data_IF_491884321917
#
_entry.id   IF_491884321917
#
_cell.length_a   1.000
_cell.length_b   1.000
_cell.length_c   1.000
_cell.angle_alpha   90.00
_cell.angle_beta   90.00
_cell.angle_gamma   90.00
#
_symmetry.space_group_name_H-M   'P 1'
#
loop_
_entity.id
_entity.type
_entity.pdbx_description
1 polymer ?
#
# COMPACT_ATOMS: atom_id res chain seq x y z
N UNK A 1 -9.01 9.34 -23.79
CA UNK A 1 -10.09 10.71 -23.16
C UNK A 1 -10.43 9.70 -21.81
N UNK A 2 -10.77 10.59 -20.68
CA UNK A 2 -10.77 10.47 -19.31
C UNK A 2 -11.96 9.49 -18.96
N UNK A 3 -11.45 8.43 -18.24
CA UNK A 3 -12.40 7.85 -17.35
C UNK A 3 -12.93 8.25 -16.06
N UNK A 4 -13.56 9.61 -16.13
CA UNK A 4 -14.24 10.17 -14.97
C UNK A 4 -15.96 9.90 -15.20
N UNK A 5 -16.13 8.78 -15.01
CA UNK A 5 -17.67 8.66 -14.22
C UNK A 5 -17.65 8.00 -13.18
N UNK A 6 -18.24 8.56 -12.05
CA UNK A 6 -18.58 7.99 -10.98
C UNK A 6 -19.40 7.01 -10.73
N UNK A 7 -18.84 6.06 -11.35
CA UNK A 7 -19.25 4.33 -11.37
C UNK A 7 -19.18 4.15 -9.66
N UNK A 8 -20.15 3.89 -8.97
CA UNK A 8 -19.67 3.31 -7.28
C UNK A 8 -19.11 1.88 -8.00
N UNK A 9 -18.64 1.21 -6.98
CA UNK A 9 -17.88 0.23 -7.26
C UNK A 9 -18.19 -1.09 -6.18
N UNK A 10 -20.09 -0.31 -5.96
CA UNK A 10 -21.15 -1.43 -5.34
C UNK A 10 -21.06 -2.69 -6.05
N UNK A 11 -20.75 -3.18 -7.14
CA UNK A 11 -20.83 -4.57 -7.91
C UNK A 11 -19.34 -5.31 -7.76
N UNK A 12 -18.43 -4.70 -7.07
CA UNK A 12 -17.29 -5.57 -7.60
C UNK A 12 -16.91 -5.92 -6.20
N UNK A 13 -16.70 -7.31 -5.83
CA UNK A 13 -16.20 -8.36 -4.16
C UNK A 13 -16.13 -7.37 -3.31
N UNK A 14 -16.23 -7.75 -2.19
CA UNK A 14 -16.14 -6.86 -0.99
C UNK A 14 -14.79 -6.83 -0.21
N UNK A 15 -14.13 -5.40 -0.98
CA UNK A 15 -12.67 -5.14 -0.76
C UNK A 15 -12.14 -5.53 0.21
N UNK A 16 -11.83 -6.40 0.51
CA UNK A 16 -10.68 -6.83 1.46
C UNK A 16 -9.95 -6.02 2.34
N UNK A 17 -9.18 -5.41 0.72
CA UNK A 17 -8.21 -4.33 1.47
C UNK A 17 -8.65 -3.16 1.11
N UNK A 18 -7.83 -1.84 1.66
CA UNK A 18 -8.18 -0.49 1.18
C UNK A 18 -7.77 0.08 -0.20
N UNK A 19 -6.57 -0.81 -0.26
CA UNK A 19 -5.48 -0.07 -1.86
C UNK A 19 -5.88 -0.21 -2.75
N UNK A 20 -7.08 -1.32 -2.93
CA UNK A 20 -7.60 -1.28 -4.36
C UNK A 20 -9.04 -1.05 -4.36
N UNK A 21 -9.56 0.05 -3.69
CA UNK A 21 -10.66 1.28 -3.40
C UNK A 21 -10.03 1.78 -4.92
N UNK A 22 -11.59 2.55 -5.12
CA UNK A 22 -11.43 3.61 -6.22
C UNK A 22 -10.50 4.74 -5.53
N UNK A 23 -11.28 5.58 -3.68
CA UNK A 23 -11.21 6.10 -3.38
C UNK A 23 -9.22 6.01 -3.68
N UNK A 24 -8.64 4.88 -2.82
CA UNK A 24 -6.94 5.08 -2.70
C UNK A 24 -6.63 5.43 -3.69
N UNK A 25 -7.09 4.58 -5.19
CA UNK A 25 -6.62 4.86 -6.57
C UNK A 25 -6.42 6.13 -7.37
N UNK A 26 -7.65 6.75 -6.98
CA UNK A 26 -7.86 8.17 -7.51
C UNK A 26 -6.96 9.45 -6.64
N UNK A 27 -6.81 9.12 -5.18
CA UNK A 27 -6.31 9.83 -4.12
C UNK A 27 -4.54 9.86 -4.59
N UNK A 28 -4.05 8.84 -5.17
CA UNK A 28 -3.10 9.32 -5.78
C UNK A 28 -3.00 9.91 -6.98
N UNK A 29 -3.98 9.59 -7.87
CA UNK A 29 -3.99 10.01 -9.17
C UNK A 29 -3.87 11.72 -9.33
N UNK A 30 -5.14 11.96 -8.21
CA UNK A 30 -5.70 13.06 -8.11
C UNK A 30 -4.26 14.22 -7.77
N UNK A 31 -3.17 13.44 -6.41
CA UNK A 31 -2.98 14.03 -5.84
C UNK A 31 -1.24 14.58 -6.26
N UNK A 32 -1.50 14.09 -7.96
CA UNK A 32 -0.41 13.65 -8.40
C UNK A 32 0.77 13.37 -8.05
N UNK A 33 0.37 11.52 -6.84
CA UNK A 33 1.40 11.23 -6.58
C UNK A 33 2.00 10.53 -7.80
N UNK A 34 1.18 9.72 -8.57
CA UNK A 34 1.63 9.35 -9.63
C UNK A 34 0.50 9.67 -11.19
N UNK A 35 1.76 9.63 -12.01
CA UNK A 35 1.04 10.22 -13.41
C UNK A 35 2.04 11.23 -13.96
N UNK A 36 2.06 11.54 -14.89
CA UNK A 36 3.73 12.51 -15.65
C UNK A 36 4.77 12.95 -14.62
N UNK A 37 6.20 11.99 -14.74
CA UNK A 37 7.06 12.31 -14.29
C UNK A 37 7.40 11.85 -13.10
N UNK A 38 6.45 11.13 -12.60
CA UNK A 38 6.36 10.26 -11.07
C UNK A 38 7.50 9.07 -11.84
N UNK A 39 7.51 8.20 -12.46
CA UNK A 39 7.83 7.03 -13.19
C UNK A 39 6.69 5.92 -13.16
N UNK A 40 5.38 6.56 -12.53
CA UNK A 40 4.28 5.30 -12.73
C UNK A 40 3.09 6.33 -13.38
N UNK A 41 2.98 6.26 -15.06
CA UNK A 41 1.87 6.87 -15.20
C UNK A 41 0.91 5.90 -15.80
N UNK A 42 -0.21 6.50 -15.14
CA UNK A 42 -1.56 5.64 -15.38
C UNK A 42 -1.60 4.94 -16.54
N UNK A 43 -2.49 3.32 -16.72
CA UNK A 43 -2.19 2.56 -18.09
C UNK A 43 -2.82 1.43 -17.87
N UNK A 44 -4.18 2.25 -16.52
CA UNK A 44 -5.59 0.94 -16.64
C UNK A 44 -6.08 -0.03 -17.26
N UNK A 45 -5.93 -1.00 -17.41
CA UNK A 45 -7.28 -1.63 -18.66
C UNK A 45 -8.54 -1.98 -17.56
N UNK A 46 -10.11 -1.70 -18.45
CA UNK A 46 -11.19 -1.86 -17.85
C UNK A 46 -11.54 -3.36 -18.84
N UNK A 47 -12.41 -3.93 -18.14
CA UNK A 47 -13.01 -5.31 -18.71
C UNK A 47 -14.78 -4.75 -19.00
N UNK A 48 -14.90 -4.59 -20.07
CA UNK A 48 -17.01 -4.27 -20.30
C UNK A 48 -17.67 -5.04 -20.80
N UNK A 49 -18.63 -5.48 -20.33
CA UNK A 49 -19.18 -6.41 -20.50
C UNK A 49 -21.09 -5.59 -20.53
N UNK A 50 -22.16 -5.77 -21.95
CA UNK A 50 -23.05 -5.31 -22.03
C UNK A 50 -23.41 -3.72 -20.97
N UNK A 51 -22.31 -3.07 -21.91
CA UNK A 51 -22.00 -1.61 -21.36
C UNK A 51 -21.54 -1.53 -19.80
N UNK A 52 -21.51 -2.48 -18.93
CA UNK A 52 -21.19 -2.29 -17.76
C UNK A 52 -19.65 -2.58 -17.15
N UNK A 53 -18.93 -1.91 -16.50
CA UNK A 53 -17.24 -2.56 -16.20
C UNK A 53 -17.79 -3.59 -15.46
N UNK A 54 -16.65 -4.70 -15.67
CA UNK A 54 -17.03 -5.67 -15.05
C UNK A 54 -15.53 -6.80 -14.97
N UNK A 55 -14.77 -5.67 -15.18
CA UNK A 55 -13.02 -5.87 -14.17
C UNK A 55 -12.94 -4.72 -14.59
N UNK A 56 -11.44 -4.65 -13.73
CA UNK A 56 -10.44 -3.64 -14.05
C UNK A 56 -8.94 -4.19 -13.56
N UNK A 57 -8.15 -3.68 -14.49
CA UNK A 57 -6.68 -4.10 -13.51
C UNK A 57 -5.93 -2.61 -13.44
N UNK A 58 -5.65 -2.45 -12.31
CA UNK A 58 -4.51 -1.28 -11.65
C UNK A 58 -3.19 -1.21 -12.39
N UNK A 59 -3.15 -0.98 -13.93
CA UNK A 59 -1.87 -0.87 -14.47
C UNK A 59 -0.89 0.08 -15.00
N UNK A 60 0.20 0.31 -14.65
CA UNK A 60 1.10 1.46 -14.85
C UNK A 60 2.61 1.24 -15.73
N UNK A 61 2.39 2.12 -16.51
CA UNK A 61 3.48 2.06 -17.39
C UNK A 61 4.78 2.94 -16.81
N UNK A 62 5.70 1.93 -16.61
CA UNK A 62 6.47 2.43 -15.54
C UNK A 62 8.13 2.83 -16.36
N UNK A 63 8.46 4.17 -15.65
CA UNK A 63 10.07 4.51 -16.42
C UNK A 63 11.09 3.69 -15.53
N UNK A 64 10.82 3.75 -13.96
CA UNK A 64 11.89 3.54 -13.40
C UNK A 64 11.10 2.30 -12.47
N UNK A 65 12.01 1.98 -11.22
CA UNK A 65 11.45 0.79 -10.54
C UNK A 65 11.41 1.50 -9.03
N UNK A 66 11.29 2.54 -9.16
CA UNK A 66 11.11 3.27 -7.94
C UNK A 66 9.86 3.06 -7.07
N UNK A 67 9.57 2.63 -5.74
CA UNK A 67 7.95 2.55 -5.12
C UNK A 67 7.61 1.28 -5.90
N UNK A 68 8.29 0.22 -5.83
CA UNK A 68 7.38 -1.04 -6.13
C UNK A 68 7.82 -1.76 -5.18
N UNK A 69 8.40 -1.43 -4.29
CA UNK A 69 8.81 -2.17 -3.00
C UNK A 69 9.27 -4.26 -3.15
N UNK A 70 9.44 -4.30 -4.85
CA UNK A 70 10.47 -5.41 -5.30
C UNK A 70 11.35 -5.03 -6.04
N UNK A 71 12.97 -5.22 -5.77
CA UNK A 71 14.43 -4.59 -6.42
C UNK A 71 14.55 -5.82 -7.50
N UNK A 72 14.45 -5.17 -8.17
CA UNK A 72 14.63 -5.27 -9.63
C UNK A 72 16.09 -4.85 -10.44
N UNK A 73 16.95 -4.09 -9.76
CA UNK A 73 17.76 -3.32 -10.22
C UNK A 73 18.81 -3.92 -10.57
N UNK A 74 19.27 -5.09 -10.45
CA UNK A 74 19.88 -5.72 -10.59
C UNK A 74 19.72 -6.36 -12.53
N UNK A 75 18.36 -7.10 -12.40
CA UNK A 75 17.94 -7.25 -13.25
C UNK A 75 17.70 -5.63 -14.45
N UNK A 76 17.18 -4.70 -14.49
CA UNK A 76 17.45 -3.70 -15.33
C UNK A 76 18.87 -3.56 -15.76
N UNK A 77 19.79 -3.36 -14.92
CA UNK A 77 21.35 -3.58 -15.19
C UNK A 77 21.92 -4.33 -15.91
N UNK A 78 21.61 -5.65 -15.57
CA UNK A 78 21.43 -6.85 -16.45
C UNK A 78 21.76 -7.02 -18.02
N UNK A 79 20.39 -6.36 -18.02
CA UNK A 79 19.48 -6.47 -19.36
C UNK A 79 20.54 -5.37 -19.95
N UNK A 80 19.84 -4.22 -19.42
CA UNK A 80 20.50 -2.96 -20.10
C UNK A 80 22.13 -3.09 -20.55
N UNK A 81 23.09 -3.98 -19.85
CA UNK A 81 24.44 -4.40 -20.22
C UNK A 81 24.09 -5.00 -21.68
N UNK A 82 23.27 -6.21 -21.55
CA UNK A 82 23.43 -7.40 -22.98
C UNK A 82 22.77 -6.24 -24.10
N UNK A 83 22.85 -4.92 -24.07
CA UNK A 83 21.99 -4.17 -25.22
C UNK A 83 20.73 -3.89 -24.93
N UNK A 84 19.95 -4.41 -23.96
CA UNK A 84 18.44 -4.76 -24.09
C UNK A 84 18.17 -2.63 -23.48
N UNK A 85 16.75 -2.69 -23.51
CA UNK A 85 16.28 -1.05 -22.78
C UNK A 85 15.13 -1.84 -21.98
N UNK A 86 15.64 -1.94 -20.60
CA UNK A 86 14.29 -2.44 -19.36
C UNK A 86 13.26 -1.39 -19.33
N UNK A 87 13.44 -0.12 -19.74
CA UNK A 87 12.76 0.72 -19.35
C UNK A 87 12.05 1.23 -20.53
N UNK A 88 10.73 1.55 -20.54
CA UNK A 88 9.96 1.71 -20.07
C UNK A 88 9.22 0.33 -19.98
N UNK A 89 8.59 -0.52 -18.79
CA UNK A 89 8.14 -1.32 -18.80
C UNK A 89 6.27 -1.58 -18.57
N UNK A 90 5.78 -2.27 -18.34
CA UNK A 90 4.21 -2.62 -17.87
C UNK A 90 4.55 -3.04 -16.04
N UNK A 91 3.39 -2.54 -15.35
CA UNK A 91 2.96 -2.75 -13.91
C UNK A 91 2.32 -2.63 -13.82
N UNK A 92 1.54 -4.08 -13.13
CA UNK A 92 -0.11 -4.17 -12.51
C UNK A 92 0.45 -4.53 -11.10
N UNK A 93 0.40 -2.72 -10.30
CA UNK A 93 0.03 -2.98 -8.93
C UNK A 93 -0.47 -2.09 -8.18
N UNK A 94 -0.82 -1.92 -6.61
CA UNK A 94 -0.73 -1.01 -6.51
C UNK A 94 0.15 -0.03 -5.91
N UNK A 95 0.61 1.76 -6.37
CA UNK A 95 1.69 2.26 -6.19
C UNK A 95 1.76 2.12 -4.83
N UNK A 96 3.64 2.55 -4.36
CA UNK A 96 3.69 2.53 -3.02
C UNK A 96 3.42 1.49 -1.99
N UNK A 97 2.62 0.60 -2.29
CA UNK A 97 2.03 -0.37 -1.71
C UNK A 97 2.25 -2.01 -1.54
N UNK A 98 3.38 -2.39 -1.01
CA UNK A 98 4.06 -3.50 -0.71
C UNK A 98 2.60 -4.55 0.26
N UNK A 99 1.80 -4.58 -0.51
CA UNK A 99 0.53 -5.45 0.88
C UNK A 99 0.05 -6.75 -0.20
N UNK A 100 0.27 -7.40 -0.32
CA UNK A 100 -0.58 -9.03 -1.11
C UNK A 100 -1.95 -8.52 -1.33
N UNK A 101 -2.47 -8.86 -1.97
CA UNK A 101 -4.30 -8.86 -2.25
C UNK A 101 -4.31 -8.73 -4.03
N UNK A 102 -5.30 -9.04 -4.20
CA UNK A 102 -6.00 -8.67 -5.65
C UNK A 102 -5.66 -7.64 -6.45
N UNK A 103 -4.83 -8.37 -7.60
CA UNK A 103 -4.32 -7.32 -9.14
C UNK A 103 -5.65 -7.59 -10.03
N UNK A 104 -5.95 -8.43 -10.07
CA UNK A 104 -7.09 -8.40 -11.29
C UNK A 104 -8.41 -7.93 -10.31
N UNK A 105 -9.17 -6.73 -10.54
CA UNK A 105 -10.44 -6.52 -10.24
C UNK A 105 -11.73 -6.55 -10.94
N UNK A 106 -12.26 -8.10 -9.98
CA UNK A 106 -13.56 -8.70 -10.97
C UNK A 106 -14.68 -8.46 -10.55
N UNK A 107 -16.14 -8.44 -10.99
CA UNK A 107 -17.17 -8.43 -10.28
C UNK A 107 -17.44 -9.84 -9.97
N UNK A 108 -18.56 -9.59 -9.40
CA UNK A 108 -19.03 -11.39 -8.56
C UNK A 108 -20.00 -11.98 -10.21
N UNK A 109 -20.33 -10.89 -10.92
CA UNK A 109 -21.38 -11.13 -11.70
C UNK A 109 -20.32 -10.75 -13.61
N UNK A 110 -19.37 -10.81 -13.10
CA UNK A 110 -18.08 -10.85 -14.92
C UNK A 110 -19.05 -12.21 -15.37
N UNK A 111 -18.72 -12.20 -16.79
CA UNK A 111 -18.33 -13.61 -17.63
C UNK A 111 -17.39 -14.48 -17.19
N UNK A 112 -17.37 -15.55 -17.17
CA UNK A 112 -16.08 -16.75 -16.65
C UNK A 112 -14.83 -16.38 -17.25
N UNK A 113 -13.64 -16.37 -16.94
CA UNK A 113 -12.55 -15.77 -17.38
C UNK A 113 -12.17 -14.91 -17.39
N UNK A 114 -12.98 -13.55 -17.03
CA UNK A 114 -12.74 -12.03 -17.18
C UNK A 114 -11.05 -11.75 -16.57
N UNK A 115 -11.13 -12.83 -15.63
CA UNK A 115 -9.29 -12.65 -14.87
C UNK A 115 -8.46 -12.81 -15.56
N UNK A 116 -8.43 -14.27 -16.36
CA UNK A 116 -8.06 -14.44 -17.62
C UNK A 116 -7.56 -13.68 -18.56
N UNK A 117 -9.07 -13.14 -19.45
CA UNK A 117 -9.15 -12.11 -20.31
C UNK A 117 -7.96 -10.86 -20.15
N UNK A 118 -8.26 -10.44 -18.66
CA UNK A 118 -7.86 -9.20 -18.52
C UNK A 118 -6.10 -9.34 -18.24
N UNK A 119 -5.60 -10.59 -17.79
CA UNK A 119 -4.25 -10.60 -17.87
C UNK A 119 -3.52 -10.76 -18.98
N UNK A 120 -4.17 -11.87 -19.69
CA UNK A 120 -4.08 -11.83 -21.58
C UNK A 120 -3.71 -10.93 -22.04
N UNK A 121 -4.45 -9.81 -22.09
CA UNK A 121 -4.49 -8.55 -22.55
C UNK A 121 -3.28 -7.67 -22.18
N UNK A 122 -3.37 -7.88 -20.93
CA UNK A 122 -1.90 -7.03 -20.40
C UNK A 122 -0.71 -7.61 -20.87
N UNK A 123 -0.69 -9.11 -21.30
CA UNK A 123 0.48 -9.44 -21.89
C UNK A 123 0.63 -9.14 -23.02
N UNK A 124 -0.36 -8.98 -24.20
CA UNK A 124 -0.63 -8.55 -25.28
C UNK A 124 -0.36 -7.28 -25.75
N UNK A 125 -0.81 -6.17 -24.69
CA UNK A 125 -0.17 -5.01 -25.01
C UNK A 125 0.92 -4.81 -24.73
N UNK A 126 1.75 -5.36 -23.95
CA UNK A 126 2.88 -5.12 -23.48
C UNK A 126 3.73 -5.73 -24.64
N UNK A 127 3.52 -6.51 -25.77
CA UNK A 127 4.01 -7.26 -26.61
C UNK A 127 4.20 -6.02 -27.79
N UNK A 128 2.51 -5.85 -27.84
CA UNK A 128 2.09 -4.56 -28.98
C UNK A 128 2.93 -3.38 -28.65
N UNK A 129 3.19 -2.74 -28.05
CA UNK A 129 3.84 -1.73 -27.59
C UNK A 129 5.32 -2.09 -27.32
N UNK A 130 5.91 -3.16 -27.45
CA UNK A 130 7.63 -3.85 -27.33
C UNK A 130 7.52 -2.83 -26.38
N UNK A 131 7.29 -2.99 -25.40
CA UNK A 131 8.00 -2.72 -23.85
C UNK A 131 8.67 -4.18 -23.26
N UNK A 132 9.48 -4.09 -22.27
CA UNK A 132 10.37 -4.77 -22.00
C UNK A 132 9.89 -5.72 -21.04
N UNK A 133 8.89 -5.91 -20.61
CA UNK A 133 8.69 -7.03 -19.57
C UNK A 133 7.06 -6.15 -19.26
N UNK A 134 6.28 -7.34 -18.36
CA UNK A 134 5.29 -6.61 -18.12
C UNK A 134 5.35 -7.80 -16.46
N UNK A 135 5.16 -7.00 -15.17
CA UNK A 135 5.53 -7.29 -13.87
C UNK A 135 4.06 -7.39 -12.83
N UNK A 136 3.69 -7.93 -12.59
CA UNK A 136 2.49 -8.14 -10.96
C UNK A 136 3.05 -8.55 -9.84
N UNK A 137 2.67 -7.34 -9.18
CA UNK A 137 3.91 -7.35 -7.78
C UNK A 137 2.92 -7.82 -6.45
N UNK A 138 2.83 -8.45 -5.58
CA UNK A 138 1.66 -8.80 -4.18
C UNK A 138 0.20 -8.62 -4.76
N UNK A 139 0.37 -10.00 -5.89
CA UNK A 139 -0.96 -10.75 -6.68
C UNK A 139 -1.11 -11.62 -5.36
N UNK A 140 -2.64 -12.18 -5.59
CA UNK A 140 -3.07 -13.38 -4.79
C UNK A 140 -2.55 -14.41 -5.08
N UNK A 141 -2.33 -15.47 -4.65
CA UNK A 141 -1.71 -16.81 -4.57
C UNK A 141 -2.74 -17.26 -6.07
N UNK A 142 -3.90 -16.99 -6.28
CA UNK A 142 -4.49 -17.59 -7.45
C UNK A 142 -4.10 -17.01 -8.75
N UNK A 143 -3.77 -15.44 -8.82
CA UNK A 143 -3.01 -14.67 -9.59
C UNK A 143 -1.74 -15.14 -9.97
N UNK A 144 -1.37 -15.68 -9.24
CA UNK A 144 0.15 -16.30 -9.28
C UNK A 144 0.05 -17.21 -10.24
N UNK A 145 -0.61 -18.48 -9.78
CA UNK A 145 -1.07 -19.52 -10.21
C UNK A 145 -1.30 -19.02 -11.93
N UNK A 146 -2.30 -18.21 -12.19
CA UNK A 146 -3.07 -18.13 -13.05
C UNK A 146 -1.48 -17.00 -14.01
N UNK A 147 -0.72 -16.29 -13.48
CA UNK A 147 0.46 -15.65 -14.26
C UNK A 147 1.30 -16.89 -14.87
N UNK A 148 1.28 -18.16 -14.07
CA UNK A 148 2.27 -18.87 -14.43
C UNK A 148 1.69 -20.13 -16.13
N UNK A 149 0.39 -20.19 -15.12
CA UNK A 149 -0.15 -20.56 -16.44
C UNK A 149 -0.44 -19.94 -18.06
N UNK A 150 -0.47 -18.97 -17.87
CA UNK A 150 0.05 -18.05 -18.87
C UNK A 150 1.27 -17.81 -19.46
N UNK A 151 2.36 -18.57 -18.89
CA UNK A 151 3.73 -18.53 -19.27
C UNK A 151 4.45 -17.45 -18.30
N UNK A 152 4.19 -16.76 -17.62
CA UNK A 152 4.89 -15.73 -16.94
C UNK A 152 5.67 -16.15 -15.72
N UNK A 153 6.93 -15.64 -15.37
CA UNK A 153 8.05 -16.03 -14.27
C UNK A 153 7.64 -16.00 -13.36
N UNK A 154 7.50 -16.78 -11.70
CA UNK A 154 7.25 -16.77 -11.01
C UNK A 154 8.56 -16.16 -10.02
N UNK A 155 8.79 -15.20 -9.30
CA UNK A 155 9.27 -14.81 -8.27
C UNK A 155 8.31 -14.59 -6.34
N UNK A 156 9.05 -15.31 -5.91
CA UNK A 156 8.94 -15.26 -4.39
C UNK A 156 9.32 -13.79 -3.37
N UNK A 157 8.99 -13.94 -2.60
CA UNK A 157 10.19 -13.05 -1.55
C UNK A 157 9.61 -13.20 -0.02
N UNK A 158 9.79 -12.82 0.86
CA UNK A 158 9.20 -13.17 2.55
C UNK A 158 8.63 -12.08 2.76
N UNK A 159 7.42 -12.40 3.44
CA UNK A 159 6.90 -10.72 4.45
C UNK A 159 6.76 -11.18 5.33
N UNK A 160 7.07 -10.62 6.66
CA UNK A 160 6.35 -10.94 8.13
C UNK A 160 5.21 -10.25 8.43
N UNK A 161 4.25 -11.35 8.61
CA UNK A 161 2.81 -10.82 9.24
C UNK A 161 2.61 -11.39 10.88
N UNK A 162 1.96 -10.42 11.49
CA UNK A 162 0.94 -10.75 12.70
C UNK A 162 0.04 -11.29 12.70
N UNK A 163 -0.03 -12.68 13.15
CA UNK A 163 -1.70 -13.29 13.10
C UNK A 163 -2.19 -12.97 14.46
N UNK A 164 -3.42 -12.72 14.76
CA UNK A 164 -4.29 -13.07 15.82
C UNK A 164 -4.51 -14.36 15.58
N UNK A 165 -3.79 -15.12 16.73
CA UNK A 165 -3.99 -16.51 16.97
C UNK A 165 -5.10 -16.72 18.42
N UNK A 166 -6.82 -15.90 18.22
CA UNK A 166 -7.68 -16.22 18.67
C UNK A 166 -6.98 -15.03 19.80
N UNK A 167 -6.02 -13.96 20.36
CA UNK A 167 -6.02 -13.42 21.58
C UNK A 167 -7.17 -12.32 21.53
N UNK A 168 -7.48 -11.97 23.18
CA UNK A 168 -9.06 -11.36 23.41
C UNK A 168 -8.34 -10.06 23.59
N UNK A 169 -6.60 -10.02 23.79
CA UNK A 169 -6.30 -8.86 24.36
C UNK A 169 -4.73 -9.06 24.51
N UNK A 170 -3.90 -7.91 24.29
CA UNK A 170 -2.63 -8.01 24.80
C UNK A 170 -1.83 -8.65 25.47
N UNK A 171 -2.58 -9.42 26.93
CA UNK A 171 -1.93 -9.98 28.07
C UNK A 171 -2.22 -11.61 27.35
N UNK A 172 -3.43 -11.93 26.39
CA UNK A 172 -3.72 -13.09 26.19
C UNK A 172 -1.79 -13.22 25.32
N UNK A 173 -1.65 -12.37 23.99
CA UNK A 173 -0.67 -12.41 23.24
C UNK A 173 0.58 -12.71 24.19
N UNK A 174 0.49 -11.92 24.59
CA UNK A 174 2.09 -11.99 25.89
C UNK A 174 2.04 -13.27 26.52
N UNK A 175 0.73 -13.67 26.85
CA UNK A 175 0.90 -15.12 28.00
C UNK A 175 1.57 -16.67 27.09
N UNK A 176 1.39 -16.24 25.73
CA UNK A 176 1.44 -16.97 24.56
C UNK A 176 3.18 -16.79 24.29
N UNK A 177 3.98 -16.27 25.04
CA UNK A 177 5.20 -15.70 24.32
C UNK A 177 6.16 -16.60 25.25
N UNK A 178 7.49 -16.76 25.41
CA UNK A 178 8.69 -17.02 25.91
C UNK A 178 8.47 -15.83 26.94
N UNK A 179 8.86 -16.65 28.32
CA UNK A 179 8.78 -15.14 29.37
C UNK A 179 10.13 -14.31 29.14
N UNK A 180 11.36 -14.27 28.39
CA UNK A 180 12.05 -13.73 28.41
C UNK A 180 11.96 -12.80 27.22
N UNK A 181 10.76 -13.12 26.02
CA UNK A 181 10.55 -12.17 24.96
C UNK A 181 9.13 -11.12 25.96
N UNK A 182 8.65 -11.98 26.68
CA UNK A 182 7.33 -11.56 27.50
C UNK A 182 7.71 -9.72 28.08
N UNK A 183 9.03 -10.49 28.66
CA UNK A 183 9.57 -9.17 29.68
C UNK A 183 10.59 -8.54 28.83
N UNK A 184 10.92 -8.57 27.81
CA UNK A 184 11.48 -7.43 26.74
C UNK A 184 10.35 -6.71 26.43
N UNK A 185 9.51 -7.12 25.78
CA UNK A 185 8.10 -6.50 25.63
C UNK A 185 7.73 -5.68 26.33
N UNK A 186 7.36 -6.16 27.32
CA UNK A 186 7.11 -5.18 28.59
C UNK A 186 8.05 -3.98 28.84
N UNK A 187 9.27 -4.36 29.23
CA UNK A 187 10.08 -3.40 29.37
C UNK A 187 10.42 -1.96 28.36
N UNK A 188 10.20 -2.45 26.35
CA UNK A 188 10.14 -1.49 25.62
C UNK A 188 9.01 -0.92 25.41
N UNK A 189 7.70 -1.41 26.10
CA UNK A 189 6.53 -0.64 26.06
C UNK A 189 6.23 0.17 27.26
N UNK A 190 6.87 -0.44 28.54
CA UNK A 190 7.15 0.73 29.36
C UNK A 190 7.74 1.77 29.01
N UNK A 191 9.23 1.62 28.70
CA UNK A 191 9.72 3.14 28.41
C UNK A 191 9.16 3.52 26.84
N UNK A 192 8.37 3.03 26.12
CA UNK A 192 8.17 3.97 24.67
C UNK A 192 6.74 4.32 25.79
N UNK A 193 6.20 3.99 27.08
CA UNK A 193 4.79 5.19 27.07
C UNK A 193 5.75 5.99 28.17
N UNK A 194 6.83 6.07 29.31
CA UNK A 194 7.59 7.01 30.01
C UNK A 194 8.11 8.19 29.07
N UNK A 195 8.09 8.64 27.76
CA UNK A 195 8.16 9.53 27.00
C UNK A 195 8.13 10.89 27.71
N UNK A 196 6.97 10.86 28.95
CA UNK A 196 6.79 11.97 29.16
C UNK A 196 5.63 13.24 28.13
N UNK A 197 5.00 12.22 27.25
CA UNK A 197 3.55 12.85 26.46
C UNK A 197 2.37 11.82 26.23
N UNK A 198 1.75 11.88 25.43
CA UNK A 198 0.61 11.47 25.36
C UNK A 198 0.20 11.06 23.44
N UNK A 199 -0.52 10.03 23.61
CA UNK A 199 -0.61 8.66 22.20
C UNK A 199 -2.10 9.56 22.16
N UNK A 200 -2.59 9.62 20.94
CA UNK A 200 -3.64 9.82 20.43
C UNK A 200 -3.75 8.93 19.40
N UNK A 201 -4.62 8.37 19.32
CA UNK A 201 -5.57 7.01 18.57
C UNK A 201 -6.36 7.79 17.82
N UNK A 202 -6.45 8.09 16.60
CA UNK A 202 -7.78 8.65 15.52
C UNK A 202 -7.78 7.91 14.61
N UNK A 203 -9.49 8.04 14.67
CA UNK A 203 -10.12 7.33 13.56
C UNK A 203 -11.30 8.18 13.05
N UNK A 204 -11.69 8.34 12.01
CA UNK A 204 -12.86 9.04 11.16
C UNK A 204 -12.73 10.36 11.32
N UNK A 205 -14.41 11.07 11.96
CA UNK A 205 -14.37 11.99 12.49
C UNK A 205 -13.22 12.51 13.43
N UNK A 206 -12.65 11.59 14.55
CA UNK A 206 -11.87 12.49 15.09
C UNK A 206 -9.92 12.78 14.31
N UNK A 207 -10.36 12.72 13.74
CA UNK A 207 -8.94 12.48 12.48
C UNK A 207 -9.41 14.45 11.88
N UNK A 208 -8.60 15.31 12.12
CA UNK A 208 -8.57 16.61 11.85
C UNK A 208 -8.08 16.97 10.85
N UNK A 209 -8.21 17.83 9.93
CA UNK A 209 -7.40 18.75 9.02
C UNK A 209 -5.21 18.80 9.42
N UNK A 210 -5.55 19.38 11.23
CA UNK A 210 -4.23 19.93 10.89
C UNK A 210 -3.44 18.47 11.18
N UNK A 211 -3.94 17.63 11.51
CA UNK A 211 -3.14 16.28 12.07
C UNK A 211 -2.12 16.14 10.55
N UNK A 212 -2.68 16.12 9.71
CA UNK A 212 -1.90 15.62 8.39
C UNK A 212 -0.84 16.73 8.11
N UNK A 213 -0.86 18.32 8.61
CA UNK A 213 -0.09 18.92 8.64
C UNK A 213 1.45 18.31 9.48
N UNK A 214 1.19 17.84 10.29
CA UNK A 214 2.10 17.39 11.36
C UNK A 214 2.62 16.13 10.83
N UNK A 215 1.37 14.88 10.50
CA UNK A 215 1.93 13.86 9.91
C UNK A 215 2.71 13.64 8.47
N UNK A 216 2.70 14.93 7.56
CA UNK A 216 3.22 15.66 6.87
C UNK A 216 4.77 15.72 6.74
N UNK A 217 5.33 16.14 8.13
CA UNK A 217 6.28 16.90 8.22
C UNK A 217 6.84 15.74 8.97
N UNK A 218 6.29 14.68 9.51
CA UNK A 218 7.13 13.43 9.96
C UNK A 218 7.25 12.22 8.63
N UNK A 219 6.22 12.67 8.07
CA UNK A 219 6.44 11.72 6.66
C UNK A 219 7.56 12.44 5.64
N UNK A 220 7.78 13.46 5.32
CA UNK A 220 8.95 14.19 4.84
C UNK A 220 10.30 13.72 5.37
N UNK A 221 10.43 14.02 7.04
CA UNK A 221 11.62 14.10 7.70
C UNK A 221 12.25 12.14 7.65
N UNK A 222 11.41 11.52 7.25
CA UNK A 222 11.82 9.93 7.25
C UNK A 222 12.11 9.54 6.08
N UNK A 223 11.48 10.60 5.43
CA UNK A 223 11.47 10.18 3.36
C UNK A 223 13.20 11.10 3.54
N UNK A 224 13.06 12.25 3.45
CA UNK A 224 14.83 12.36 3.73
C UNK A 224 15.86 11.56 3.89
N UNK A 225 15.73 11.17 5.41
CA UNK A 225 16.66 10.19 6.14
C UNK A 225 16.95 8.86 5.62
N UNK A 226 16.34 8.44 5.19
CA UNK A 226 16.03 6.88 4.38
C UNK A 226 16.09 6.45 3.14
N UNK A 227 15.09 7.85 1.89
CA UNK A 227 14.64 7.22 0.80
C UNK A 227 15.02 7.76 0.20
N UNK A 228 15.62 9.58 0.55
CA UNK A 228 15.86 10.32 -0.60
C UNK A 228 13.99 11.29 0.04
N UNK A 229 13.37 11.18 -2.00
CA UNK A 229 12.35 12.29 -2.10
C UNK A 229 10.98 11.13 -1.78
N UNK A 230 10.39 11.52 -0.73
CA UNK A 230 9.14 11.09 -0.44
C UNK A 230 7.73 10.57 -1.71
N UNK A 231 7.49 9.48 -1.81
CA UNK A 231 6.61 9.36 -2.90
C UNK A 231 5.53 10.21 -2.86
N UNK A 232 4.56 10.17 -1.91
CA UNK A 232 3.48 10.84 -1.62
C UNK A 232 3.68 12.30 -1.40
N UNK A 233 2.37 13.13 -2.28
CA UNK A 233 2.24 14.66 -1.99
C UNK A 233 1.59 14.90 -0.93
N UNK A 234 1.56 16.24 -0.37
CA UNK A 234 0.82 16.55 0.48
C UNK A 234 -0.85 16.64 0.59
N UNK A 235 -1.03 16.85 -1.06
CA UNK A 235 -2.55 16.56 -1.38
C UNK A 235 -2.85 15.13 -1.10
N UNK A 236 -2.26 14.08 -0.99
CA UNK A 236 -2.47 12.79 -1.24
C UNK A 236 -3.46 12.37 0.61
N UNK A 237 -2.39 12.85 1.42
CA UNK A 237 -3.25 12.91 2.65
C UNK A 237 -4.83 13.97 3.02
N UNK A 238 -4.93 15.25 1.86
CA UNK A 238 -6.15 15.66 1.96
C UNK A 238 -7.10 15.09 0.94
N UNK A 239 -6.98 14.20 0.45
CA UNK A 239 -7.64 13.41 -0.90
C UNK A 239 -8.24 12.06 0.22
N UNK A 240 -7.61 11.51 1.06
CA UNK A 240 -7.85 10.52 1.75
C UNK A 240 -8.75 10.63 3.06
N UNK A 241 -8.07 12.47 3.57
CA UNK A 241 -8.80 12.61 4.80
C UNK A 241 -10.42 12.42 4.65
N UNK A 242 -10.60 13.41 3.11
CA UNK A 242 -12.28 13.37 2.78
C UNK A 242 -12.91 11.94 2.47
N UNK A 243 -11.84 11.63 1.78
CA UNK A 243 -12.89 10.15 0.86
C UNK A 243 -12.88 8.79 2.13
N UNK A 244 -11.23 8.33 2.68
CA UNK A 244 -11.51 7.18 3.74
C UNK A 244 -11.08 7.42 4.67
N UNK A 245 -11.44 8.54 5.59
CA UNK A 245 -11.21 9.13 7.17
C UNK A 245 -11.52 7.30 7.68
N UNK A 246 -12.34 6.87 7.63
CA UNK A 246 -13.25 5.48 8.38
C UNK A 246 -12.70 4.45 8.45
N UNK A 247 -11.40 4.49 7.19
CA UNK A 247 -10.98 3.37 6.87
C UNK A 247 -8.92 3.68 7.14
N UNK A 248 -8.95 4.51 7.86
CA UNK A 248 -7.45 5.47 8.38
C UNK A 248 -7.54 4.94 10.27
N UNK A 249 -6.27 4.45 10.49
CA UNK A 249 -5.83 4.55 11.92
C UNK A 249 -4.68 5.22 12.37
N UNK A 250 -4.79 6.44 12.41
CA UNK A 250 -3.82 7.95 12.56
C UNK A 250 -3.25 7.83 14.18
N UNK A 251 -2.38 7.40 14.50
CA UNK A 251 -1.45 7.40 16.18
C UNK A 251 -0.76 8.39 15.76
N UNK A 252 -1.04 9.25 17.39
CA UNK A 252 0.04 10.62 16.72
C UNK A 252 0.80 10.61 18.69
N UNK A 253 1.97 11.05 18.62
CA UNK A 253 2.64 11.04 19.32
C UNK A 253 2.53 12.72 20.45
N UNK A 254 2.25 13.01 21.28
CA UNK A 254 2.19 14.92 21.27
C UNK A 254 2.99 14.47 23.03
N UNK A 255 3.85 15.90 22.97
CA UNK A 255 4.74 16.23 23.86
C UNK A 255 4.68 17.54 24.58
N UNK A 256 4.62 17.88 25.41
CA UNK A 256 4.52 19.85 25.63
C UNK A 256 3.94 20.49 25.00
N UNK A 257 2.77 19.97 24.34
CA UNK A 257 1.97 20.78 23.45
C UNK A 257 2.11 20.44 22.19
N UNK A 258 3.71 20.01 21.70
CA UNK A 258 3.31 19.27 20.34
C UNK A 258 3.59 18.00 19.79
N UNK A 259 2.85 17.70 18.49
CA UNK A 259 3.28 16.34 17.72
C UNK A 259 4.86 16.46 17.58
N UNK A 260 5.16 14.95 18.36
CA UNK A 260 6.58 14.99 17.47
C UNK A 260 7.16 13.10 16.73
N UNK A 261 5.60 12.69 16.39
CA UNK A 261 5.73 11.50 15.70
C UNK A 261 4.28 10.83 15.56
N UNK A 262 3.99 10.11 14.05
CA UNK A 262 2.95 9.75 14.10
C UNK A 262 3.35 8.25 13.09
N UNK A 263 1.87 7.57 13.31
CA UNK A 263 2.09 6.50 12.38
C UNK A 263 0.78 6.44 12.31
N UNK A 264 0.52 5.85 9.92
CA UNK A 264 0.16 6.20 9.45
C UNK A 264 -0.77 4.46 8.96
N UNK A 265 -2.08 3.85 9.80
CA UNK A 265 -2.29 2.63 9.14
C UNK A 265 -3.86 2.57 8.40
N UNK A 266 -3.90 1.57 7.91
CA UNK A 266 -5.42 1.75 6.96
C UNK A 266 -6.22 0.04 7.65
N UNK A 267 -7.69 0.20 7.65
CA UNK A 267 -8.25 -0.77 8.55
C UNK A 267 -8.52 -1.35 6.97
N UNK A 268 -8.75 -2.52 7.01
CA UNK A 268 -9.01 -3.74 6.08
C UNK A 268 -10.26 -4.03 6.66
N UNK A 269 -11.40 -5.15 6.26
CA UNK A 269 -12.14 -6.22 7.05
C UNK A 269 -11.64 -6.54 8.00
N UNK A 270 -10.40 -7.14 8.13
CA UNK A 270 -9.94 -8.02 9.18
C UNK A 270 -8.42 -7.71 9.45
N UNK A 271 -7.86 -7.28 8.26
CA UNK A 271 -6.31 -6.38 9.43
C UNK A 271 -6.15 -5.29 9.12
N UNK A 272 -5.33 -4.77 10.09
CA UNK A 272 -5.02 -3.84 9.79
C UNK A 272 -3.48 -3.30 9.68
N UNK A 273 -3.18 -2.65 8.27
CA UNK A 273 -1.99 -2.40 7.65
C UNK A 273 -1.39 -1.23 7.67
N UNK A 274 -0.45 -1.46 8.68
CA UNK A 274 0.65 -0.36 9.44
C UNK A 274 1.34 0.11 7.61
N UNK A 275 1.00 1.60 7.40
CA UNK A 275 2.04 1.57 6.09
C UNK A 275 2.93 2.88 6.39
N UNK A 276 2.28 4.18 7.24
CA UNK A 276 3.69 4.91 7.38
C UNK A 276 3.61 5.46 8.79
N UNK A 277 5.15 5.84 8.90
CA UNK A 277 5.90 5.85 10.90
C UNK A 277 6.79 7.33 9.75
N UNK A 278 6.74 8.31 11.24
CA UNK A 278 7.84 9.40 10.62
C UNK A 278 7.75 9.92 12.24
N UNK A 279 8.84 10.75 12.55
CA UNK A 279 9.14 11.56 13.89
C UNK A 279 10.14 12.34 13.69
N UNK A 280 9.77 13.88 14.40
CA UNK A 280 10.83 14.69 13.97
C UNK A 280 11.79 14.93 15.46
N UNK A 281 11.33 13.90 16.12
CA UNK A 281 12.27 13.43 17.36
C UNK A 281 12.99 12.36 17.68
N UNK A 282 13.89 12.02 17.86
CA UNK A 282 14.50 10.67 18.11
C UNK A 282 14.16 10.16 19.66
N UNK A 283 13.15 9.13 20.14
CA UNK A 283 12.89 8.42 21.23
C UNK A 283 13.26 7.04 21.10
N UNK A 284 14.25 6.66 21.97
CA UNK A 284 14.43 5.36 21.71
C UNK A 284 13.10 4.36 22.14
N UNK A 285 13.00 3.85 21.30
CA UNK A 285 11.94 2.73 21.43
C UNK A 285 10.47 3.15 20.99
N UNK A 286 10.82 4.30 20.71
CA UNK A 286 9.59 4.30 19.77
C UNK A 286 9.60 4.08 18.15
N UNK A 287 9.38 3.10 18.17
CA UNK A 287 9.69 2.42 17.05
C UNK A 287 8.54 2.25 16.15
N UNK A 288 8.09 2.26 15.27
CA UNK A 288 6.47 1.54 14.50
C UNK A 288 5.56 0.79 15.64
N UNK A 289 6.57 -0.75 15.90
CA UNK A 289 6.05 -1.41 16.58
C UNK A 289 5.44 -1.14 17.77
N UNK A 290 6.09 -0.06 18.79
CA UNK A 290 5.48 -0.23 20.22
C UNK A 290 4.28 0.68 19.87
N UNK A 291 4.38 1.49 19.07
CA UNK A 291 3.10 2.12 18.66
C UNK A 291 1.62 1.48 18.64
N UNK A 292 2.36 0.81 17.21
CA UNK A 292 0.85 -0.46 16.74
C UNK A 292 0.91 -1.20 18.20
N UNK A 293 1.64 -1.83 18.95
CA UNK A 293 0.86 -2.98 19.94
C UNK A 293 0.10 -2.29 21.16
N UNK A 294 0.06 -0.75 20.91
CA UNK A 294 -0.91 0.31 21.68
C UNK A 294 -1.99 0.19 21.54
N UNK A 295 -2.40 -0.33 20.24
CA UNK A 295 -3.99 0.26 19.53
C UNK A 295 -4.52 -1.39 19.98
N UNK A 296 -4.15 -2.48 20.56
CA UNK A 296 -4.91 -3.83 21.36
C UNK A 296 -5.17 -3.78 22.39
#
# INVERSE_FOLDING_TARGET
>A
DRCATSHSTDGFVKIEDPFTSYDFLNALEKSRSVGENTGWLPYHLAAISENKLVGAVPLYLKSNSQGEYIFDHNWAHAFERAGGRYYPKLQISIPFTPVTGRRLLVSENAPSHTDTLLLQNAIELCKQNKLSSLHTTFCSKQEFELGQQLGMLGRVSQQFHWLNDGYSNFNDFLSALSSRKRKKINKERAKANDFGGQIEILTGTEIKKDHWNHFWEFYQDTGNRKWGTPYLTRQFFDQIHETMRSKILLILARKHGKYIAGALNFIGSDTLFGRYWGCTEDYPFFAFRDLLLQSY
#
